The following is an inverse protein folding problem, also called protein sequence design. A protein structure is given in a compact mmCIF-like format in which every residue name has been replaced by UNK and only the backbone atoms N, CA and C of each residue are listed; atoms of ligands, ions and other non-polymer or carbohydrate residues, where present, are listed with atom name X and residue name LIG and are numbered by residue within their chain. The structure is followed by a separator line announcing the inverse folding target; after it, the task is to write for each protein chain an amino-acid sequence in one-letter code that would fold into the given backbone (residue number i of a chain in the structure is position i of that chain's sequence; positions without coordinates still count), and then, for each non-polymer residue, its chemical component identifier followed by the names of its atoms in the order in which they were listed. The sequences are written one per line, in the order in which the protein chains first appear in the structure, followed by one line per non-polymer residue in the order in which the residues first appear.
data_IF_716919462871
#
_entry.id   IF_716919462871
#
_cell.length_a   1.000
_cell.length_b   1.000
_cell.length_c   1.000
_cell.angle_alpha   90.00
_cell.angle_beta   90.00
_cell.angle_gamma   90.00
#
_symmetry.space_group_name_H-M   'P 1'
#
loop_
_entity.id
_entity.type
_entity.pdbx_description
1 polymer ?
#
# COMPACT_ATOMS: atom_id res chain seq x y z
N UNK A 1 -70.06 -15.30 -17.58
CA UNK A 1 -70.20 -14.07 -17.47
C UNK A 1 -68.96 -13.96 -16.72
N UNK A 2 -67.96 -13.80 -17.07
CA UNK A 2 -66.71 -13.18 -16.08
C UNK A 2 -65.63 -12.25 -17.24
N UNK A 3 -66.07 -11.24 -16.78
CA UNK A 3 -65.63 -9.81 -17.00
C UNK A 3 -64.82 -9.27 -15.82
N UNK A 4 -64.06 -9.39 -15.02
CA UNK A 4 -63.63 -8.37 -13.96
C UNK A 4 -62.44 -9.34 -12.72
N UNK A 5 -61.25 -9.12 -13.82
CA UNK A 5 -60.13 -8.90 -13.13
C UNK A 5 -58.66 -8.58 -13.94
N UNK A 6 -58.97 -8.27 -15.15
CA UNK A 6 -57.66 -7.51 -15.72
C UNK A 6 -57.13 -5.71 -15.43
N UNK A 7 -58.10 -5.36 -14.35
CA UNK A 7 -57.55 -4.02 -14.05
C UNK A 7 -56.91 -3.94 -12.69
N UNK A 8 -56.66 -4.91 -11.97
CA UNK A 8 -56.31 -4.85 -10.87
C UNK A 8 -55.02 -5.72 -10.99
N UNK A 9 -54.84 -6.87 -11.62
CA UNK A 9 -53.49 -7.53 -12.35
C UNK A 9 -52.29 -6.23 -13.06
N UNK A 10 -52.74 -5.34 -13.90
CA UNK A 10 -52.16 -4.58 -14.09
C UNK A 10 -51.02 -3.78 -13.72
N UNK A 11 -51.72 -2.97 -12.74
CA UNK A 11 -51.37 -2.26 -11.33
C UNK A 11 -50.50 -2.75 -10.79
N UNK A 12 -50.59 -4.23 -10.56
CA UNK A 12 -49.43 -4.77 -9.69
C UNK A 12 -48.37 -5.34 -10.29
N UNK A 13 -48.43 -5.25 -11.49
CA UNK A 13 -47.19 -5.70 -12.68
C UNK A 13 -46.76 -4.47 -12.97
N UNK A 14 -47.16 -3.09 -12.91
CA UNK A 14 -46.36 -1.80 -13.00
C UNK A 14 -45.85 -1.40 -12.05
N UNK A 15 -46.13 -1.61 -10.34
CA UNK A 15 -45.30 -1.61 -9.59
C UNK A 15 -44.19 -2.39 -9.39
N UNK A 16 -44.50 -3.27 -9.68
CA UNK A 16 -43.47 -4.79 -9.93
C UNK A 16 -42.20 -4.33 -10.68
N UNK A 17 -42.76 -3.58 -11.85
CA UNK A 17 -41.77 -3.39 -12.46
C UNK A 17 -40.70 -2.17 -12.63
N UNK A 18 -41.27 -1.08 -11.62
CA UNK A 18 -40.73 -0.09 -10.95
C UNK A 18 -39.71 -0.03 -10.24
N UNK A 19 -40.39 -1.29 -8.83
CA UNK A 19 -39.67 -1.80 -7.89
C UNK A 19 -38.52 -2.62 -8.15
N UNK A 20 -38.47 -3.18 -9.80
CA UNK A 20 -37.53 -3.87 -10.10
C UNK A 20 -36.41 -2.72 -10.93
N UNK A 21 -36.75 -1.76 -11.72
CA UNK A 21 -35.78 -1.01 -11.92
C UNK A 21 -35.41 -0.25 -10.98
N UNK A 22 -36.06 0.41 -10.08
CA UNK A 22 -35.36 0.86 -8.91
C UNK A 22 -34.04 0.03 -7.90
N UNK A 23 -34.27 -1.06 -8.02
CA UNK A 23 -33.60 -2.49 -7.46
C UNK A 23 -32.39 -2.29 -8.33
N UNK A 24 -32.32 -2.90 -9.31
CA UNK A 24 -31.41 -2.41 -10.64
C UNK A 24 -30.25 -0.88 -10.45
N UNK A 25 -31.50 -0.35 -10.62
CA UNK A 25 -30.50 1.38 -10.42
C UNK A 25 -29.93 1.61 -8.97
N UNK A 26 -30.54 0.95 -7.94
CA UNK A 26 -29.28 0.44 -6.12
C UNK A 26 -28.13 -0.29 -6.63
N UNK A 27 -28.14 -1.35 -7.60
CA UNK A 27 -27.33 -2.21 -7.29
C UNK A 27 -26.03 -1.22 -8.43
N UNK A 28 -26.66 -0.86 -9.53
CA UNK A 28 -25.62 -0.08 -10.32
C UNK A 28 -24.85 0.90 -9.76
N UNK A 29 -26.02 1.64 -8.57
CA UNK A 29 -24.98 2.78 -7.80
C UNK A 29 -24.24 2.29 -6.76
N UNK A 30 -24.28 1.17 -6.18
CA UNK A 30 -23.28 0.49 -5.35
C UNK A 30 -22.47 -0.10 -5.56
N UNK A 31 -22.47 -0.55 -7.00
CA UNK A 31 -21.48 -1.01 -7.90
C UNK A 31 -19.79 0.10 -7.98
N UNK A 32 -21.01 1.06 -8.67
CA UNK A 32 -20.36 2.65 -8.96
C UNK A 32 -18.99 3.28 -7.91
N UNK A 33 -19.91 3.20 -7.00
CA UNK A 33 -19.66 3.57 -5.61
C UNK A 33 -18.18 2.98 -4.94
N UNK A 34 -18.18 1.40 -5.22
CA UNK A 34 -17.13 0.49 -5.30
C UNK A 34 -16.13 0.77 -5.80
N UNK A 35 -16.43 0.88 -7.66
CA UNK A 35 -15.42 1.04 -8.13
C UNK A 35 -14.56 2.53 -7.72
N UNK A 36 -15.14 2.89 -7.56
CA UNK A 36 -14.77 4.42 -6.94
C UNK A 36 -14.10 4.79 -5.73
N UNK A 37 -14.15 3.87 -5.13
CA UNK A 37 -13.34 3.69 -3.69
C UNK A 37 -12.41 3.01 -4.49
N UNK A 38 -12.74 1.81 -4.20
CA UNK A 38 -11.31 1.04 -5.19
C UNK A 38 -10.28 1.74 -6.38
N UNK A 39 -10.72 2.49 -6.71
CA UNK A 39 -9.85 3.38 -7.53
C UNK A 39 -9.13 4.44 -6.87
N UNK A 40 -9.87 5.20 -5.89
CA UNK A 40 -9.04 5.90 -4.82
C UNK A 40 -7.78 5.50 -3.77
N UNK A 41 -8.69 4.24 -3.28
CA UNK A 41 -7.29 3.53 -2.65
C UNK A 41 -6.36 2.92 -3.71
N UNK A 42 -6.41 2.86 -5.24
CA UNK A 42 -5.51 1.77 -5.99
C UNK A 42 -4.39 2.91 -6.46
N UNK A 43 -5.17 4.62 -6.22
CA UNK A 43 -4.54 5.89 -6.59
C UNK A 43 -3.61 5.97 -5.29
N UNK A 44 -4.28 6.30 -4.31
CA UNK A 44 -3.73 6.52 -3.24
C UNK A 44 -2.30 5.70 -3.23
N UNK A 45 -2.52 3.86 -3.20
CA UNK A 45 -1.25 3.24 -3.23
C UNK A 45 -0.32 3.35 -4.28
N UNK A 46 -0.69 3.42 -5.24
CA UNK A 46 0.20 3.55 -6.68
C UNK A 46 1.26 5.23 -6.05
N UNK A 47 0.81 6.31 -5.77
CA UNK A 47 1.12 7.31 -4.93
C UNK A 47 2.48 7.25 -4.70
N UNK A 48 2.00 5.98 -3.23
CA UNK A 48 2.66 5.83 -2.85
C UNK A 48 3.73 4.82 -2.57
N UNK A 49 3.50 4.23 -3.64
CA UNK A 49 4.65 3.14 -4.29
C UNK A 49 5.32 3.51 -4.78
N UNK A 50 5.38 4.71 -6.24
CA UNK A 50 5.83 5.47 -6.81
C UNK A 50 6.42 6.11 -6.11
N UNK A 51 6.23 6.69 -4.72
CA UNK A 51 7.25 7.59 -3.93
C UNK A 51 8.15 6.73 -3.52
N UNK A 52 8.21 5.42 -3.18
CA UNK A 52 8.79 4.61 -2.38
C UNK A 52 9.94 4.07 -3.41
N UNK A 53 9.47 3.40 -4.84
CA UNK A 53 10.11 3.27 -5.68
C UNK A 53 11.42 4.47 -6.20
N UNK A 54 10.93 5.72 -5.77
CA UNK A 54 11.60 6.79 -6.09
C UNK A 54 12.68 6.78 -5.18
N UNK A 55 12.50 6.64 -3.87
CA UNK A 55 13.20 6.72 -2.72
C UNK A 55 14.06 5.58 -3.09
N UNK A 56 13.78 4.30 -3.05
CA UNK A 56 14.39 3.09 -3.05
C UNK A 56 15.50 3.27 -4.27
N UNK A 57 14.82 4.23 -5.55
CA UNK A 57 15.77 4.50 -6.77
C UNK A 57 17.44 5.28 -6.07
N UNK A 58 16.93 6.18 -5.12
CA UNK A 58 18.02 7.63 -4.79
C UNK A 58 18.31 7.06 -4.05
N UNK A 59 18.11 5.99 -2.99
CA UNK A 59 19.08 5.77 -2.29
C UNK A 59 20.22 4.35 -3.05
N UNK A 60 19.63 3.90 -3.81
CA UNK A 60 20.44 2.76 -4.76
C UNK A 60 21.62 3.73 -5.36
N UNK A 61 21.14 5.02 -6.01
CA UNK A 61 22.04 5.08 -7.05
C UNK A 61 23.38 6.53 -5.89
N UNK A 62 22.62 7.06 -4.64
CA UNK A 62 23.14 7.97 -3.87
C UNK A 62 24.15 6.90 -2.54
N UNK A 63 23.55 5.98 -2.62
CA UNK A 63 24.08 4.50 -1.83
C UNK A 63 25.42 4.47 -2.01
N UNK A 64 25.13 4.49 -3.71
CA UNK A 64 26.52 3.96 -4.42
C UNK A 64 27.67 4.61 -4.21
N UNK A 65 27.44 5.85 -4.63
CA UNK A 65 28.21 7.20 -3.71
C UNK A 65 28.48 7.20 -2.03
N UNK A 66 28.08 6.44 -1.35
CA UNK A 66 27.52 6.22 0.10
C UNK A 66 27.67 5.34 1.02
N UNK A 67 28.23 4.45 -0.07
CA UNK A 67 28.45 2.84 1.47
C UNK A 67 29.39 2.96 2.83
N UNK A 68 29.74 4.64 2.81
CA UNK A 68 30.42 5.03 4.15
C UNK A 68 28.95 6.31 4.60
N UNK A 69 27.93 5.24 4.96
CA UNK A 69 27.08 5.78 5.87
C UNK A 69 26.38 4.93 7.01
N UNK A 70 27.20 4.67 8.44
CA UNK A 70 27.12 4.68 9.05
C UNK A 70 26.45 3.31 9.61
N UNK A 71 26.47 1.97 9.80
CA UNK A 71 26.28 0.91 10.83
C UNK A 71 26.39 2.05 12.08
N UNK A 72 25.20 1.52 12.96
CA UNK A 72 25.13 2.10 14.11
C UNK A 72 26.09 1.36 14.88
N UNK A 73 27.40 2.32 15.55
CA UNK A 73 28.75 1.88 15.42
C UNK A 73 28.56 1.56 17.09
N UNK A 74 28.54 0.16 17.45
CA UNK A 74 28.78 -0.37 18.87
C UNK A 74 29.21 0.55 19.43
N UNK A 75 29.25 0.69 21.01
CA UNK A 75 30.17 1.78 21.66
C UNK A 75 31.48 1.17 22.19
N UNK A 76 31.37 -0.30 21.87
CA UNK A 76 32.90 -1.08 22.16
C UNK A 76 33.96 -1.01 20.71
N UNK A 77 33.94 -0.64 19.81
CA UNK A 77 34.34 -0.50 18.69
C UNK A 77 35.59 0.72 18.89
N UNK A 78 35.81 1.47 19.70
CA UNK A 78 36.82 2.12 20.37
C UNK A 78 38.27 1.39 19.91
N UNK A 79 39.03 1.47 18.33
CA UNK A 79 40.12 1.13 17.95
C UNK A 79 41.28 1.16 19.43
N UNK A 80 41.31 0.39 20.33
CA UNK A 80 42.22 0.39 21.42
C UNK A 80 43.53 -0.38 20.80
N UNK A 81 44.36 1.37 20.69
CA UNK A 81 45.59 1.22 20.11
C UNK A 81 46.85 0.73 20.91
N UNK A 82 46.84 -0.65 21.06
CA UNK A 82 47.78 -1.49 22.00
C UNK A 82 48.58 -1.27 21.56
N UNK A 83 49.51 -0.76 22.51
CA UNK A 83 50.81 0.29 22.33
C UNK A 83 52.23 -1.32 22.60
N UNK A 84 52.33 -1.66 20.32
CA UNK A 84 53.20 -2.58 20.46
C UNK A 84 54.65 -2.25 20.90
N UNK A 85 55.33 -2.44 22.10
CA UNK A 85 56.80 -2.14 22.47
C UNK A 85 57.33 -2.99 22.12
N UNK A 86 58.63 -2.63 21.17
CA UNK A 86 59.34 -4.09 20.54
C UNK A 86 60.38 -4.40 21.62
N UNK A 87 60.19 -5.51 22.28
CA UNK A 87 61.50 -5.83 23.07
C UNK A 87 62.25 -7.09 22.47
N UNK A 88 63.55 -7.04 23.00
CA UNK A 88 64.68 -8.00 22.61
C UNK A 88 63.99 -9.29 22.39
N UNK A 89 63.43 -10.30 23.03
CA UNK A 89 62.50 -10.72 23.40
C UNK A 89 61.37 -11.65 21.77
N UNK A 90 61.14 -10.21 21.51
CA UNK A 90 59.69 -10.20 20.95
C UNK A 90 59.02 -9.12 20.55
N UNK A 91 57.27 -9.10 20.32
CA UNK A 91 56.58 -8.04 20.50
C UNK A 91 55.74 -8.55 21.66
N UNK A 92 55.80 -7.45 22.57
CA UNK A 92 54.62 -7.86 23.36
C UNK A 92 53.54 -6.47 23.40
N UNK A 93 52.01 -7.09 23.81
CA UNK A 93 50.88 -6.48 23.43
C UNK A 93 50.10 -5.99 24.86
N UNK A 94 50.21 -4.78 25.35
CA UNK A 94 49.57 -4.56 26.62
C UNK A 94 48.59 -3.34 26.13
#
# INVERSE_FOLDING_TARGET
MMTHTASSSARFQLAGAVSGAISLAAQLCIGLLLVLFAGMLALMTAIAGVLLAAAALVMRFAGRRGVRRTAPQRPDEQPMTLDARRTPRGWTVE
#
